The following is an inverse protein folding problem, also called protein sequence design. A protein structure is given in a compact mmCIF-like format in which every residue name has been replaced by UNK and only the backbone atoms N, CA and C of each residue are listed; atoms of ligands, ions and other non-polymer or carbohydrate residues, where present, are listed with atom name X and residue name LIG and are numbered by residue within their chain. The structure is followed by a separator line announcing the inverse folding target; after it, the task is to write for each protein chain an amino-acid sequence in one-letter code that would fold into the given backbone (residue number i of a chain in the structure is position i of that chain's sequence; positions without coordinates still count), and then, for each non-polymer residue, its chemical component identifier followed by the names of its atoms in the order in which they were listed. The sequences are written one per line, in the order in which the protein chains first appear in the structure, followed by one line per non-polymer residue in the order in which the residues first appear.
data_IF_887521619175
#
_entry.id   IF_887521619175
#
_cell.length_a   1.000
_cell.length_b   1.000
_cell.length_c   1.000
_cell.angle_alpha   90.00
_cell.angle_beta   90.00
_cell.angle_gamma   90.00
#
_symmetry.space_group_name_H-M   'P 1'
#
loop_
_entity.id
_entity.type
_entity.pdbx_description
1 polymer ?
#
# COMPACT_ATOMS: atom_id res chain seq x y z
N UNK A 1 -61.46 -11.35 1.23
CA UNK A 1 -59.77 -12.15 0.76
C UNK A 1 -59.15 -11.05 -0.44
N UNK A 2 -60.00 -11.93 -1.93
CA UNK A 2 -59.56 -10.95 -3.15
C UNK A 2 -59.21 -9.74 -2.92
N UNK A 3 -59.88 -8.69 -2.73
CA UNK A 3 -60.19 -7.60 -2.72
C UNK A 3 -59.04 -6.87 -1.74
N UNK A 4 -58.15 -7.31 -0.84
CA UNK A 4 -57.34 -6.97 -0.19
C UNK A 4 -55.87 -7.02 -1.29
N UNK A 5 -56.08 -8.43 -1.82
CA UNK A 5 -54.51 -8.42 -2.47
C UNK A 5 -54.01 -7.95 -3.62
N UNK A 6 -55.52 -7.59 -4.03
CA UNK A 6 -55.34 -6.72 -5.30
C UNK A 6 -54.92 -4.98 -5.20
N UNK A 7 -54.98 -4.47 -3.80
CA UNK A 7 -54.24 -3.32 -3.40
C UNK A 7 -52.96 -3.48 -3.29
N UNK A 8 -53.09 -4.41 -2.58
CA UNK A 8 -51.18 -4.68 -1.55
C UNK A 8 -50.42 -4.93 -2.91
N UNK A 9 -50.95 -5.58 -3.78
CA UNK A 9 -49.66 -6.13 -4.86
C UNK A 9 -48.86 -4.48 -5.32
N UNK A 10 -49.89 -3.66 -5.86
CA UNK A 10 -49.53 -2.36 -6.47
C UNK A 10 -48.46 -1.41 -5.19
N UNK A 11 -49.24 -1.39 -4.09
CA UNK A 11 -48.35 -1.06 -3.15
C UNK A 11 -46.71 -1.53 -3.12
N UNK A 12 -47.18 -2.70 -2.77
CA UNK A 12 -46.25 -3.43 -2.52
C UNK A 12 -44.64 -3.14 -3.87
N UNK A 13 -45.37 -3.30 -4.81
CA UNK A 13 -44.43 -3.07 -6.03
C UNK A 13 -43.99 -1.69 -6.08
N UNK A 14 -44.86 -0.63 -6.19
CA UNK A 14 -44.10 0.54 -5.67
C UNK A 14 -43.07 1.01 -4.67
N UNK A 15 -43.39 0.32 -3.65
CA UNK A 15 -42.69 0.40 -2.42
C UNK A 15 -41.51 -0.25 -3.16
N UNK A 16 -41.31 -1.34 -3.65
CA UNK A 16 -39.93 -2.29 -3.75
C UNK A 16 -39.02 -1.17 -5.22
N UNK A 17 -40.12 -0.72 -5.74
CA UNK A 17 -39.56 0.20 -7.32
C UNK A 17 -38.78 2.03 -6.16
N UNK A 18 -39.57 2.50 -5.24
CA UNK A 18 -39.20 3.86 -4.52
C UNK A 18 -37.93 3.01 -3.89
N UNK A 19 -37.76 2.04 -2.95
CA UNK A 19 -36.35 1.61 -2.56
C UNK A 19 -35.55 0.99 -3.47
N UNK A 20 -35.54 0.52 -4.42
CA UNK A 20 -35.10 -0.05 -5.62
C UNK A 20 -34.06 1.61 -6.26
N UNK A 21 -34.89 2.51 -6.28
CA UNK A 21 -34.60 3.84 -7.08
C UNK A 21 -33.95 4.87 -6.21
N UNK A 22 -34.23 4.53 -4.40
CA UNK A 22 -33.34 5.43 -4.09
C UNK A 22 -32.45 4.39 -3.13
N UNK A 23 -32.46 2.99 -2.83
CA UNK A 23 -31.28 2.56 -2.80
C UNK A 23 -29.65 2.83 -3.53
N UNK A 24 -28.58 3.28 -2.61
CA UNK A 24 -27.56 3.36 -3.34
C UNK A 24 -27.07 2.50 -4.15
N UNK A 25 -27.23 2.84 -5.51
CA UNK A 25 -27.03 1.71 -6.92
C UNK A 25 -25.58 1.59 -6.93
N UNK A 26 -24.92 0.52 -6.02
CA UNK A 26 -23.17 0.50 -5.64
C UNK A 26 -23.30 -0.52 -7.46
N UNK A 27 -22.91 0.15 -8.55
CA UNK A 27 -22.79 0.08 -10.01
C UNK A 27 -22.09 -1.46 -9.69
N UNK A 28 -22.97 -2.32 -10.22
CA UNK A 28 -22.12 -3.89 -10.71
C UNK A 28 -20.93 -3.75 -10.73
N UNK A 29 -20.09 -4.30 -10.37
CA UNK A 29 -18.25 -3.91 -10.15
C UNK A 29 -17.88 -3.90 -11.59
N UNK A 30 -18.80 -4.78 -12.49
CA UNK A 30 -18.10 -4.57 -14.24
C UNK A 30 -18.70 -3.95 -14.62
N UNK A 31 -19.57 -3.04 -14.57
CA UNK A 31 -20.27 -1.66 -14.86
C UNK A 31 -19.21 -0.46 -14.32
N UNK A 32 -18.42 -0.35 -13.64
CA UNK A 32 -17.35 0.64 -12.90
C UNK A 32 -15.89 0.17 -13.83
N UNK A 33 -15.43 -1.06 -14.20
CA UNK A 33 -14.44 -1.22 -14.67
C UNK A 33 -14.74 -0.82 -16.28
N UNK A 34 -16.15 -0.81 -17.06
CA UNK A 34 -15.85 -0.16 -18.25
C UNK A 34 -16.06 1.13 -18.30
N UNK A 35 -16.49 1.78 -17.79
CA UNK A 35 -16.61 3.52 -17.62
C UNK A 35 -15.48 4.07 -18.33
N UNK A 36 -15.45 4.87 -19.49
CA UNK A 36 -14.58 5.97 -19.36
C UNK A 36 -13.65 6.78 -18.77
N UNK A 37 -12.76 6.75 -18.14
CA UNK A 37 -11.97 7.43 -16.91
C UNK A 37 -11.59 8.64 -17.75
N UNK A 38 -12.55 9.93 -17.39
CA UNK A 38 -11.84 11.03 -18.00
C UNK A 38 -10.87 11.44 -16.51
N UNK A 39 -9.80 12.19 -16.82
CA UNK A 39 -8.65 13.08 -16.53
C UNK A 39 -7.95 12.57 -15.12
N UNK A 40 -6.45 11.89 -14.90
CA UNK A 40 -6.09 11.66 -13.88
C UNK A 40 -5.85 12.50 -13.09
N UNK A 41 -5.94 13.88 -13.60
CA UNK A 41 -5.41 15.19 -13.35
C UNK A 41 -6.84 16.15 -12.35
N UNK A 42 -8.11 15.46 -12.58
CA UNK A 42 -9.03 15.88 -12.30
C UNK A 42 -9.16 16.16 -10.51
N UNK A 43 -9.71 17.07 -9.94
CA UNK A 43 -10.05 17.34 -8.68
C UNK A 43 -11.79 16.91 -8.05
N UNK A 44 -12.15 16.14 -7.41
CA UNK A 44 -13.53 15.31 -7.25
C UNK A 44 -14.33 15.74 -5.98
N UNK A 45 -12.98 16.80 -4.98
CA UNK A 45 -13.37 17.00 -3.72
C UNK A 45 -14.89 18.24 -3.97
N UNK A 46 -15.97 18.04 -3.56
CA UNK A 46 -17.37 18.50 -2.94
C UNK A 46 -16.55 19.97 -2.31
N UNK A 47 -17.42 21.03 -2.77
CA UNK A 47 -17.21 22.47 -1.83
C UNK A 47 -17.11 21.85 -0.50
N UNK A 48 -17.96 21.46 0.31
CA UNK A 48 -17.91 20.86 1.68
C UNK A 48 -17.22 20.34 2.12
N UNK A 49 -16.14 19.57 1.34
CA UNK A 49 -15.25 18.58 1.52
C UNK A 49 -14.20 19.17 1.97
N UNK A 50 -14.13 20.86 1.16
CA UNK A 50 -12.97 22.00 0.84
C UNK A 50 -13.44 22.66 2.06
N UNK A 51 -14.18 22.90 2.97
CA UNK A 51 -14.64 23.73 3.90
C UNK A 51 -14.74 22.26 5.71
N UNK A 52 -14.72 21.47 5.36
CA UNK A 52 -14.19 20.59 6.63
C UNK A 52 -12.65 20.71 7.03
N UNK A 53 -13.07 20.32 8.31
CA UNK A 53 -11.99 19.90 8.72
C UNK A 53 -12.00 18.45 9.47
N UNK A 54 -10.76 17.92 9.93
CA UNK A 54 -10.60 16.66 10.80
C UNK A 54 -10.93 16.96 12.44
N UNK A 55 -11.64 15.68 12.04
CA UNK A 55 -12.20 15.72 13.83
C UNK A 55 -12.26 13.73 14.61
N UNK A 56 -11.16 13.55 14.00
CA UNK A 56 -10.68 12.00 14.79
C UNK A 56 -11.38 11.01 14.67
N UNK A 57 -10.83 9.92 14.71
CA UNK A 57 -11.35 8.69 14.95
C UNK A 57 -12.60 8.59 16.09
N UNK A 58 -12.50 9.01 16.84
CA UNK A 58 -13.00 8.64 18.41
C UNK A 58 -14.33 9.38 17.61
N UNK A 59 -14.53 10.36 17.18
CA UNK A 59 -15.66 10.94 16.39
C UNK A 59 -16.59 10.14 15.52
N UNK A 60 -15.94 9.17 15.01
CA UNK A 60 -16.21 8.59 14.11
C UNK A 60 -16.75 7.09 14.45
N UNK A 61 -15.91 6.60 16.02
CA UNK A 61 -16.59 5.74 16.61
C UNK A 61 -18.05 5.68 17.49
N UNK A 62 -18.60 7.05 17.67
CA UNK A 62 -19.52 7.20 17.79
C UNK A 62 -21.19 6.43 17.28
N UNK A 63 -20.32 6.34 15.83
CA UNK A 63 -21.77 5.84 15.01
C UNK A 63 -21.71 4.77 14.59
N UNK A 64 -19.85 4.47 14.17
CA UNK A 64 -19.31 3.73 13.09
C UNK A 64 -18.86 2.33 14.47
N UNK A 65 -19.19 1.59 15.36
CA UNK A 65 -18.43 1.22 16.72
C UNK A 65 -17.73 -0.13 15.69
N UNK A 66 -18.17 -0.95 15.00
CA UNK A 66 -17.68 -2.24 14.38
C UNK A 66 -16.90 -1.96 13.22
N UNK A 67 -16.95 -0.74 12.20
CA UNK A 67 -15.77 -0.57 11.79
C UNK A 67 -14.48 0.43 12.69
N UNK A 68 -15.06 1.14 13.70
CA UNK A 68 -13.76 1.37 14.28
C UNK A 68 -13.06 0.03 15.20
N UNK A 69 -13.68 -0.77 15.21
CA UNK A 69 -13.29 -1.90 16.59
C UNK A 69 -11.96 -2.79 15.45
N UNK A 70 -12.78 -3.33 14.10
CA UNK A 70 -11.85 -3.63 12.98
C UNK A 70 -10.74 -2.72 12.69
N UNK A 71 -10.73 -1.69 12.51
CA UNK A 71 -9.59 -0.38 12.37
C UNK A 71 -8.68 -0.42 13.39
N UNK A 72 -8.98 -0.51 14.51
CA UNK A 72 -8.12 -0.38 15.79
C UNK A 72 -7.38 -1.90 15.89
N UNK A 73 -7.73 -3.08 15.30
CA UNK A 73 -7.30 -4.39 15.53
C UNK A 73 -6.18 -4.57 14.01
N UNK A 74 -6.71 -3.51 13.17
CA UNK A 74 -5.22 -3.66 12.06
C UNK A 74 -3.58 -2.67 12.34
N UNK A 75 -3.22 -2.98 11.40
CA UNK A 75 -1.84 -2.66 11.46
C UNK A 75 -1.71 -1.17 11.10
N UNK A 76 -2.80 -0.70 10.55
CA UNK A 76 -2.84 0.86 10.34
C UNK A 76 -3.00 1.79 11.58
N UNK A 77 -3.62 1.01 12.37
CA UNK A 77 -3.98 1.96 13.74
C UNK A 77 -2.38 1.95 14.63
N UNK A 78 -1.69 1.24 14.20
CA UNK A 78 -0.61 0.30 15.10
C UNK A 78 1.08 0.71 14.24
N UNK A 79 0.87 2.00 13.32
CA UNK A 79 1.71 2.00 12.68
C UNK A 79 2.95 3.37 13.58
N UNK A 80 2.03 3.85 14.31
CA UNK A 80 2.47 5.09 15.51
C UNK A 80 1.84 4.62 16.58
N UNK A 81 2.33 4.19 17.93
CA UNK A 81 1.49 4.04 18.86
C UNK A 81 2.66 4.86 20.29
N UNK A 82 1.92 5.68 20.98
CA UNK A 82 2.25 6.08 22.49
C UNK A 82 3.01 5.09 23.13
N UNK A 83 4.26 4.98 23.64
CA UNK A 83 4.78 4.42 24.31
C UNK A 83 4.69 5.16 25.86
N UNK A 84 4.47 6.08 25.65
CA UNK A 84 4.32 6.88 27.02
C UNK A 84 2.68 6.44 27.73
N UNK A 85 1.87 6.00 27.04
CA UNK A 85 0.54 5.84 27.37
C UNK A 85 0.72 3.77 27.45
N UNK A 86 1.17 3.85 26.28
CA UNK A 86 1.29 2.07 26.67
C UNK A 86 2.62 1.44 26.18
N UNK A 87 3.48 1.61 27.61
CA UNK A 87 5.15 0.95 27.19
C UNK A 87 5.12 -0.48 26.52
N UNK A 88 4.32 -1.08 26.40
CA UNK A 88 4.02 -2.36 25.80
C UNK A 88 3.90 -3.08 24.81
N UNK A 89 3.59 -1.82 23.52
CA UNK A 89 3.75 -1.68 22.29
C UNK A 89 5.45 -1.36 21.95
N UNK A 90 6.18 -1.23 22.75
CA UNK A 90 7.61 -1.60 22.33
C UNK A 90 8.15 -3.04 22.51
N UNK A 91 8.84 -3.73 21.34
CA UNK A 91 8.92 -4.90 21.05
C UNK A 91 10.48 -5.27 20.84
N UNK A 92 11.01 -3.96 20.81
CA UNK A 92 12.67 -4.22 20.64
C UNK A 92 13.43 -4.58 22.53
N UNK A 93 14.18 -5.17 22.13
CA UNK A 93 15.09 -5.36 23.34
C UNK A 93 16.00 -4.34 24.16
N UNK A 94 16.05 -3.37 25.01
CA UNK A 94 16.86 -2.29 24.90
C UNK A 94 18.15 -2.67 25.62
N UNK A 95 17.78 -3.61 26.24
CA UNK A 95 19.47 -3.80 27.10
C UNK A 95 20.06 -4.44 26.10
N UNK A 96 19.61 -4.69 24.79
CA UNK A 96 20.73 -4.96 23.70
C UNK A 96 21.20 -3.49 22.64
N UNK A 97 20.57 -2.88 23.37
CA UNK A 97 20.42 -1.71 22.10
C UNK A 97 22.29 -1.59 22.13
N UNK A 98 23.13 -1.08 21.14
CA UNK A 98 24.08 -0.33 21.30
C UNK A 98 25.17 0.46 21.92
N UNK A 99 25.83 0.68 22.19
CA UNK A 99 26.81 1.48 23.34
C UNK A 99 26.70 3.00 22.59
N UNK A 100 26.57 3.01 21.22
CA UNK A 100 26.62 4.28 20.60
C UNK A 100 25.28 4.65 20.32
N UNK A 101 24.86 4.48 20.38
CA UNK A 101 23.10 4.89 20.77
C UNK A 101 22.93 6.02 20.68
N UNK A 102 22.22 7.04 19.88
CA UNK A 102 22.14 8.27 20.10
C UNK A 102 20.93 9.01 21.16
N UNK A 103 19.97 7.91 21.93
CA UNK A 103 18.77 7.44 22.68
C UNK A 103 18.61 6.38 23.39
N UNK A 104 17.94 6.49 24.24
CA UNK A 104 17.45 5.29 25.32
C UNK A 104 15.65 5.22 25.11
N UNK A 105 15.09 4.41 25.82
CA UNK A 105 13.68 4.44 25.70
C UNK A 105 13.30 5.90 26.26
N UNK A 106 13.71 6.31 27.35
CA UNK A 106 13.23 7.57 28.11
C UNK A 106 12.92 8.95 27.46
N UNK A 107 13.98 8.69 26.03
CA UNK A 107 13.88 9.99 25.03
C UNK A 107 13.04 9.33 24.37
N UNK A 108 12.19 8.63 24.42
CA UNK A 108 11.32 8.49 22.56
C UNK A 108 9.56 8.47 23.34
N UNK A 109 8.83 8.81 22.44
CA UNK A 109 7.73 8.99 22.71
C UNK A 109 6.81 8.40 21.89
N UNK A 110 7.03 7.97 21.16
CA UNK A 110 6.70 7.47 20.08
C UNK A 110 7.36 5.70 19.83
N UNK A 111 6.10 5.35 19.43
CA UNK A 111 7.00 4.17 18.20
C UNK A 111 6.73 4.40 16.88
N UNK A 112 7.38 3.86 15.84
CA UNK A 112 7.01 4.27 14.48
C UNK A 112 7.22 2.48 13.80
N UNK A 113 5.93 2.08 13.24
CA UNK A 113 6.42 0.85 13.19
C UNK A 113 6.16 -0.56 13.97
N UNK A 114 5.65 -1.80 13.25
CA UNK A 114 5.21 -2.98 14.37
C UNK A 114 5.66 -3.91 13.76
N UNK A 115 4.95 -4.34 12.88
CA UNK A 115 4.98 -6.18 12.44
C UNK A 115 6.25 -6.01 11.97
N UNK A 116 6.96 -5.30 11.19
CA UNK A 116 8.07 -5.58 10.56
C UNK A 116 9.53 -5.68 11.20
N UNK A 117 9.23 -3.75 11.60
CA UNK A 117 10.19 -3.06 12.00
C UNK A 117 9.89 -2.09 13.21
N UNK A 118 10.57 -1.52 14.10
CA UNK A 118 10.08 -0.39 15.13
C UNK A 118 11.51 0.67 14.72
N UNK A 119 11.28 1.72 14.98
CA UNK A 119 12.04 3.09 15.34
C UNK A 119 11.61 3.67 16.29
N UNK A 120 12.15 4.63 16.90
CA UNK A 120 11.76 5.89 18.17
C UNK A 120 11.61 7.25 17.82
N UNK A 121 10.62 7.67 17.88
CA UNK A 121 10.51 9.29 17.62
C UNK A 121 10.68 9.84 18.97
N UNK A 122 11.76 11.02 18.83
CA UNK A 122 12.63 11.36 19.93
C UNK A 122 12.03 12.78 19.79
N UNK A 123 11.24 13.41 20.39
CA UNK A 123 11.21 15.09 21.07
C UNK A 123 12.48 15.77 20.37
N UNK A 124 12.37 16.77 19.50
CA UNK A 124 13.46 17.73 19.42
C UNK A 124 13.37 19.05 18.61
N UNK A 125 14.29 20.01 18.81
CA UNK A 125 14.04 21.09 18.10
C UNK A 125 15.02 20.73 16.52
N UNK A 126 14.60 21.40 15.68
CA UNK A 126 15.20 21.23 14.13
C UNK A 126 15.08 22.62 13.47
N UNK A 127 15.75 23.48 13.17
CA UNK A 127 15.45 24.97 12.54
C UNK A 127 15.00 25.73 13.27
N UNK A 128 14.42 25.69 14.83
CA UNK A 128 13.97 26.58 15.31
C UNK A 128 12.13 25.90 15.93
N UNK A 129 12.08 24.80 15.20
CA UNK A 129 10.80 24.26 15.42
C UNK A 129 10.72 22.61 16.30
N UNK A 130 9.88 22.95 16.77
CA UNK A 130 9.58 21.66 17.93
C UNK A 130 8.91 20.59 16.74
N UNK A 131 9.58 19.60 16.80
CA UNK A 131 9.47 18.43 15.94
C UNK A 131 9.74 16.91 16.77
N UNK A 132 9.59 15.96 15.82
CA UNK A 132 10.77 14.61 16.31
C UNK A 132 11.50 14.19 15.71
N UNK A 133 12.91 13.52 15.64
CA UNK A 133 13.62 12.83 14.82
C UNK A 133 13.50 11.30 15.24
N UNK A 134 14.71 10.18 14.60
CA UNK A 134 14.02 9.13 14.49
C UNK A 134 16.18 8.68 15.21
N UNK A 135 15.80 7.89 16.39
CA UNK A 135 16.96 7.43 16.44
C UNK A 135 18.02 6.76 15.84
N UNK A 136 19.61 6.58 16.09
CA UNK A 136 20.22 6.16 15.07
C UNK A 136 20.24 4.98 14.87
N UNK A 137 19.32 4.25 15.58
CA UNK A 137 18.97 2.71 15.54
C UNK A 137 17.50 2.27 15.31
N UNK A 138 17.47 1.07 14.39
CA UNK A 138 15.91 0.65 14.22
C UNK A 138 15.95 -0.79 14.61
N UNK A 139 14.80 -1.71 15.42
CA UNK A 139 14.70 -2.88 15.47
C UNK A 139 14.43 -3.48 14.52
N UNK A 140 15.00 -4.61 14.23
CA UNK A 140 14.08 -5.39 13.24
C UNK A 140 13.82 -6.50 13.65
N UNK A 141 12.08 -6.90 13.66
CA UNK A 141 11.43 -7.85 14.76
C UNK A 141 11.65 -9.21 14.00
N UNK A 142 11.82 -9.23 12.51
CA UNK A 142 12.36 -10.78 12.19
C UNK A 142 13.70 -11.14 11.71
N UNK A 143 14.60 -10.62 12.55
CA UNK A 143 15.66 -11.10 12.77
C UNK A 143 15.89 -11.04 14.47
N UNK A 144 15.19 -10.24 15.46
CA UNK A 144 15.87 -10.20 16.42
C UNK A 144 16.95 -9.25 17.09
N UNK A 145 17.36 -8.02 16.01
CA UNK A 145 18.58 -7.09 16.05
C UNK A 145 18.33 -6.32 15.62
N UNK A 146 18.71 -4.48 16.81
CA UNK A 146 19.51 -3.74 16.53
C UNK A 146 19.81 -3.49 14.92
N UNK A 147 19.65 -2.43 14.14
CA UNK A 147 20.66 -2.28 12.81
C UNK A 147 20.77 -0.50 13.35
N UNK A 148 21.74 -0.12 12.12
CA UNK A 148 21.54 1.32 12.54
C UNK A 148 20.80 1.56 11.15
N UNK A 149 20.43 3.08 11.63
CA UNK A 149 19.48 3.68 10.61
C UNK A 149 20.06 4.77 10.54
N UNK A 150 19.77 5.37 9.41
CA UNK A 150 20.13 6.62 8.93
C UNK A 150 19.04 7.20 7.82
N UNK A 151 18.08 8.14 8.36
CA UNK A 151 16.94 8.73 7.40
C UNK A 151 16.81 9.32 6.63
N UNK A 152 18.29 9.51 6.29
CA UNK A 152 19.00 10.44 5.12
C UNK A 152 19.49 9.88 3.80
N UNK A 153 19.78 8.46 3.86
CA UNK A 153 20.17 7.82 2.50
C UNK A 153 19.58 7.31 1.40
N UNK A 154 18.26 8.40 1.04
CA UNK A 154 17.24 8.03 0.11
C UNK A 154 17.34 9.43 -1.08
N UNK A 155 16.35 9.03 -1.81
CA UNK A 155 16.69 10.14 -2.82
C UNK A 155 16.56 12.00 -2.47
N UNK A 156 16.46 11.84 -1.58
CA UNK A 156 16.68 12.96 -0.77
C UNK A 156 18.10 13.34 0.04
N UNK A 157 18.82 12.22 -0.18
CA UNK A 157 20.04 12.70 0.54
C UNK A 157 20.75 13.62 0.60
N UNK A 158 20.38 15.10 -0.30
CA UNK A 158 21.47 15.74 -0.81
C UNK A 158 20.37 17.01 -0.22
N UNK A 159 18.98 16.64 0.48
CA UNK A 159 18.15 17.34 1.20
C UNK A 159 18.54 17.69 2.30
N UNK A 160 19.30 16.82 3.20
CA UNK A 160 19.23 16.95 4.47
C UNK A 160 20.53 17.00 5.67
N UNK A 161 21.02 17.26 6.35
CA UNK A 161 21.94 16.58 7.28
C UNK A 161 21.99 15.43 7.14
N UNK A 162 23.25 15.06 7.00
CA UNK A 162 23.13 13.71 7.38
C UNK A 162 23.98 12.76 8.68
N UNK A 163 22.63 13.77 9.69
CA UNK A 163 22.49 14.01 10.85
C UNK A 163 21.29 13.28 11.37
N UNK A 164 21.32 12.27 12.60
CA UNK A 164 19.88 11.98 12.52
C UNK A 164 19.16 13.35 13.56
N UNK A 165 19.83 13.65 14.92
CA UNK A 165 19.87 14.84 15.17
C UNK A 165 18.85 16.22 14.75
N UNK A 166 19.34 16.29 13.16
CA UNK A 166 19.09 17.39 12.50
C UNK A 166 17.76 17.03 11.12
N UNK A 167 17.36 15.55 11.60
CA UNK A 167 16.57 14.97 10.47
C UNK A 167 14.87 15.40 11.13
N UNK A 168 14.36 15.90 10.10
CA UNK A 168 12.89 15.86 11.16
C UNK A 168 11.94 14.66 10.13
N UNK A 169 11.09 14.46 11.46
CA UNK A 169 10.13 13.47 10.92
C UNK A 169 8.93 14.22 9.81
N UNK A 170 8.36 15.81 10.55
CA UNK A 170 7.31 15.99 9.87
C UNK A 170 7.70 16.74 8.05
N UNK A 171 9.21 16.20 7.91
CA UNK A 171 9.11 16.22 6.30
C UNK A 171 9.42 14.90 5.42
N UNK A 172 9.69 14.03 6.37
CA UNK A 172 9.70 12.28 5.33
C UNK A 172 8.93 11.19 5.83
N UNK A 173 8.39 11.60 7.10
CA UNK A 173 7.47 10.38 7.80
C UNK A 173 6.17 10.20 8.34
N UNK A 174 5.95 12.09 8.36
CA UNK A 174 4.32 12.47 9.58
C UNK A 174 3.24 12.39 8.23
N UNK A 175 3.52 12.42 7.42
CA UNK A 175 2.38 12.97 6.09
C UNK A 175 2.07 11.53 5.76
N UNK A 176 2.27 10.37 5.89
CA UNK A 176 2.14 9.04 5.72
C UNK A 176 1.61 8.15 7.37
N UNK A 177 1.77 8.99 8.11
CA UNK A 177 1.91 8.11 9.82
C UNK A 177 1.03 8.81 10.62
N UNK A 178 0.79 10.51 10.51
CA UNK A 178 -0.23 10.64 11.16
C UNK A 178 -1.33 11.20 10.52
N UNK A 179 -2.32 11.24 10.85
CA UNK A 179 -3.89 11.39 10.44
C UNK A 179 -3.75 13.55 10.32
N UNK A 180 -4.35 13.60 9.39
CA UNK A 180 -3.87 15.38 8.90
C UNK A 180 -3.11 15.75 8.22
N UNK A 181 -1.79 15.34 8.67
CA UNK A 181 -0.54 16.01 8.77
C UNK A 181 -0.18 16.32 7.16
N UNK A 182 -0.59 15.21 6.11
CA UNK A 182 -0.25 15.15 4.42
C UNK A 182 -1.07 16.40 4.02
N UNK A 183 -2.23 16.78 4.71
CA UNK A 183 -3.28 17.65 4.41
C UNK A 183 -2.52 19.11 5.22
N UNK A 184 -2.52 18.78 5.93
CA UNK A 184 -2.72 20.24 6.29
C UNK A 184 -1.66 21.03 7.03
N UNK A 185 0.03 19.85 7.43
CA UNK A 185 0.88 20.35 8.41
C UNK A 185 0.60 19.68 9.93
N UNK A 186 -0.34 19.57 10.24
CA UNK A 186 -0.58 19.16 11.53
C UNK A 186 -1.07 17.81 11.98
N UNK A 187 -1.03 17.37 13.02
CA UNK A 187 -0.59 15.74 13.91
C UNK A 187 -2.12 15.54 14.33
N UNK A 188 -3.05 15.64 13.43
CA UNK A 188 -4.31 16.06 14.33
C UNK A 188 -4.44 14.11 14.93
N UNK A 189 -3.83 12.76 14.80
CA UNK A 189 -4.28 11.79 15.54
C UNK A 189 -3.04 11.07 14.91
N UNK A 190 -2.50 10.04 15.86
CA UNK A 190 -0.93 9.20 15.60
C UNK A 190 -1.86 8.16 14.97
N UNK A 191 -0.91 7.88 13.91
CA UNK A 191 -1.14 6.88 12.64
C UNK A 191 -2.31 7.07 11.82
N UNK A 192 -2.43 5.74 11.08
CA UNK A 192 -3.47 6.17 10.01
C UNK A 192 -4.90 5.62 10.57
N UNK A 193 -5.58 6.63 10.10
CA UNK A 193 -7.02 6.73 11.05
C UNK A 193 -8.11 7.07 9.80
N UNK A 194 -8.85 6.94 10.27
CA UNK A 194 -10.22 7.07 9.16
C UNK A 194 -10.23 8.07 8.18
N UNK A 195 -10.12 9.15 8.28
CA UNK A 195 -9.61 10.40 7.75
C UNK A 195 -8.85 10.83 6.55
N UNK A 196 -7.31 9.61 6.76
CA UNK A 196 -6.12 9.87 6.10
C UNK A 196 -7.23 8.79 4.65
N UNK A 197 -8.55 8.35 4.87
CA UNK A 197 -8.50 7.48 3.52
C UNK A 197 -9.92 7.80 3.33
N UNK A 198 -10.59 8.75 4.12
CA UNK A 198 -11.99 9.22 3.98
C UNK A 198 -12.00 10.83 3.59
N UNK A 199 -10.81 11.40 3.71
CA UNK A 199 -10.91 12.85 4.05
C UNK A 199 -11.69 13.23 5.68
N UNK A 200 -11.52 14.42 6.09
CA UNK A 200 -11.89 15.53 6.60
C UNK A 200 -13.62 15.30 6.60
N UNK A 201 -14.16 14.65 8.33
CA UNK A 201 -15.13 14.43 8.25
C UNK A 201 -16.16 15.05 8.92
N UNK A 202 -16.11 16.46 9.19
CA UNK A 202 -16.60 17.22 10.14
C UNK A 202 -18.31 17.78 9.51
N UNK A 203 -18.09 17.92 8.30
CA UNK A 203 -19.44 18.18 7.80
C UNK A 203 -20.19 16.52 7.64
N UNK A 204 -19.50 15.50 7.63
CA UNK A 204 -20.46 14.63 8.16
C UNK A 204 -20.73 13.88 8.98
N UNK A 205 -19.98 14.74 10.23
CA UNK A 205 -20.15 14.22 11.47
C UNK A 205 -21.43 15.42 11.82
N UNK A 206 -21.61 16.30 11.13
CA UNK A 206 -22.48 16.88 11.53
C UNK A 206 -24.09 16.80 11.08
N UNK A 207 -23.36 16.50 9.08
CA UNK A 207 -24.83 15.85 8.87
C UNK A 207 -24.42 14.18 8.17
N UNK A 208 -25.02 13.54 8.68
CA UNK A 208 -24.70 12.20 8.34
C UNK A 208 -25.17 11.50 6.58
N UNK A 209 -26.06 12.73 5.99
CA UNK A 209 -26.34 12.45 4.60
C UNK A 209 -25.38 13.11 3.74
N UNK A 210 -24.49 14.02 4.54
CA UNK A 210 -23.51 14.47 3.53
C UNK A 210 -22.77 13.96 3.71
N UNK A 211 -22.14 13.23 1.71
CA UNK A 211 -21.20 12.37 1.18
C UNK A 211 -19.87 13.09 1.12
N UNK A 212 -19.49 14.00 1.79
CA UNK A 212 -17.84 13.95 1.56
C UNK A 212 -17.26 13.00 1.58
N UNK A 213 -17.56 11.72 2.19
CA UNK A 213 -16.14 10.76 2.40
C UNK A 213 -16.29 10.15 0.73
N UNK A 214 -17.42 10.17 0.26
CA UNK A 214 -17.54 9.80 -0.94
C UNK A 214 -16.58 10.32 -2.26
N UNK A 215 -15.86 11.10 -1.91
CA UNK A 215 -15.06 12.19 -2.65
C UNK A 215 -13.93 10.69 -3.31
N UNK A 216 -13.35 10.57 -2.04
CA UNK A 216 -12.23 9.38 -2.08
C UNK A 216 -12.52 7.93 -2.78
N UNK A 217 -13.96 7.86 -2.76
CA UNK A 217 -14.47 6.13 -3.87
C UNK A 217 -15.19 6.54 -4.57
N UNK A 218 -15.09 7.95 -5.27
CA UNK A 218 -15.90 8.32 -6.43
C UNK A 218 -15.88 7.18 -7.50
N UNK A 219 -14.01 6.32 -7.71
CA UNK A 219 -14.19 6.44 -9.12
C UNK A 219 -13.00 5.17 -8.72
N UNK A 220 -12.72 4.23 -9.24
CA UNK A 220 -11.70 3.32 -8.87
C UNK A 220 -9.94 3.55 -9.19
N UNK A 221 -9.69 5.16 -9.46
CA UNK A 221 -8.35 5.83 -9.58
C UNK A 221 -8.60 6.84 -8.12
N UNK A 222 -9.65 7.19 -8.21
CA UNK A 222 -9.60 7.98 -6.43
C UNK A 222 -9.23 6.90 -4.96
N UNK A 223 -10.04 5.55 -5.20
CA UNK A 223 -10.24 4.74 -4.42
C UNK A 223 -8.91 4.09 -4.28
N UNK A 224 -7.84 3.50 -5.37
CA UNK A 224 -6.58 3.64 -5.57
C UNK A 224 -5.76 4.77 -4.78
N UNK A 225 -5.74 5.49 -4.98
CA UNK A 225 -4.85 6.58 -5.01
C UNK A 225 -4.80 7.07 -3.39
N UNK A 226 -6.20 6.58 -3.08
CA UNK A 226 -5.98 6.82 -1.42
C UNK A 226 -5.20 5.76 -0.74
N UNK A 227 -4.67 4.42 -1.37
CA UNK A 227 -3.60 3.45 -1.15
C UNK A 227 -2.17 4.11 -1.50
N UNK A 228 -2.10 4.65 -2.60
CA UNK A 228 -0.84 5.11 -3.02
C UNK A 228 -0.40 6.55 -2.56
N UNK A 229 -1.14 7.36 -1.93
CA UNK A 229 -0.86 8.18 -1.32
C UNK A 229 0.59 7.70 0.01
N UNK A 230 0.13 6.43 0.33
CA UNK A 230 1.32 6.20 1.08
C UNK A 230 1.95 4.70 0.62
N UNK A 231 1.93 3.96 0.15
CA UNK A 231 1.89 2.88 -0.31
C UNK A 231 2.40 2.45 -1.78
N UNK A 232 3.59 3.95 -1.99
CA UNK A 232 4.41 4.02 -3.31
C UNK A 232 5.39 4.91 -2.82
N UNK A 233 6.82 4.39 -3.19
CA UNK A 233 7.63 5.26 -3.20
C UNK A 233 7.85 6.24 -4.15
N UNK A 234 8.08 7.82 -3.90
CA UNK A 234 7.63 8.99 -4.37
C UNK A 234 9.11 9.87 -3.98
N UNK A 235 9.29 11.08 -5.14
CA UNK A 235 9.85 12.06 -4.72
C UNK A 235 8.82 13.44 -4.43
N UNK A 236 9.58 14.07 -4.34
CA UNK A 236 8.85 15.52 -4.32
C UNK A 236 8.35 15.63 -5.31
N UNK A 237 6.79 16.25 -5.77
CA UNK A 237 6.75 16.98 -7.15
C UNK A 237 7.78 17.87 -7.87
N UNK A 238 8.22 18.77 -6.99
CA UNK A 238 9.00 19.97 -7.33
C UNK A 238 9.88 19.74 -8.21
N UNK A 239 10.66 18.65 -8.32
CA UNK A 239 11.72 18.34 -8.94
C UNK A 239 10.70 18.24 -10.84
N UNK A 240 9.98 17.73 -11.17
CA UNK A 240 9.01 17.84 -11.93
C UNK A 240 8.59 19.48 -12.14
N UNK A 241 7.96 19.82 -11.27
CA UNK A 241 6.99 21.53 -11.39
C UNK A 241 7.59 22.47 -11.54
N UNK A 242 8.47 22.32 -10.55
CA UNK A 242 9.60 23.54 -10.13
C UNK A 242 11.24 22.98 -11.01
N UNK A 243 11.76 22.18 -11.58
CA UNK A 243 12.72 21.30 -11.88
C UNK A 243 14.10 21.49 -11.12
N UNK A 244 13.59 21.43 -9.27
CA UNK A 244 14.18 21.38 -8.17
C UNK A 244 15.15 20.41 -8.34
N UNK A 245 16.09 20.33 -8.13
CA UNK A 245 17.26 19.34 -7.25
C UNK A 245 16.69 19.12 -6.07
N UNK A 246 17.70 17.68 -5.46
CA UNK A 246 17.04 17.48 -4.37
C UNK A 246 18.46 18.33 -2.99
N UNK A 247 19.18 19.58 -3.73
CA UNK A 247 20.05 21.03 -2.81
C UNK A 247 18.79 21.98 -3.03
N UNK A 248 17.99 22.31 -4.42
CA UNK A 248 17.26 23.31 -3.82
C UNK A 248 16.37 23.35 -3.20
N UNK A 249 16.08 21.90 -2.95
CA UNK A 249 14.75 21.37 -1.50
C UNK A 249 15.67 21.21 -0.35
N UNK A 250 16.46 21.89 0.30
CA UNK A 250 17.42 21.64 1.08
C UNK A 250 16.51 22.03 2.70
N UNK A 251 16.32 20.89 3.11
CA UNK A 251 15.54 21.34 4.52
C UNK A 251 13.81 21.20 4.21
N UNK A 252 13.82 20.71 3.05
CA UNK A 252 12.07 21.25 2.23
C UNK A 252 11.67 19.67 2.11
N UNK A 253 12.35 19.13 1.33
CA UNK A 253 12.06 17.88 0.51
C UNK A 253 10.97 17.03 1.48
N UNK A 254 9.77 16.40 0.74
CA UNK A 254 9.03 15.88 1.80
C UNK A 254 9.01 14.40 0.81
N UNK A 255 8.79 13.33 1.32
CA UNK A 255 8.82 12.18 0.54
C UNK A 255 7.57 11.32 1.15
N UNK A 256 6.51 12.72 0.96
CA UNK A 256 5.28 12.11 1.12
C UNK A 256 4.38 13.23 0.11
N UNK A 257 3.24 12.98 -0.60
CA UNK A 257 2.63 14.02 -1.47
C UNK A 257 1.61 14.87 -0.40
N UNK A 258 2.26 16.00 0.20
CA UNK A 258 2.29 17.31 0.63
C UNK A 258 1.35 17.77 0.23
N UNK A 259 -0.14 18.13 0.72
CA UNK A 259 -1.29 19.18 0.30
C UNK A 259 -2.73 17.74 -0.18
N UNK A 260 -2.02 16.95 -0.42
CA UNK A 260 -2.93 15.71 -0.90
C UNK A 260 -3.84 15.59 0.13
N UNK A 261 -5.13 15.46 -0.23
CA UNK A 261 -6.55 15.07 0.43
C UNK A 261 -7.40 13.99 0.19
N UNK A 262 -7.79 12.72 0.34
CA UNK A 262 -8.91 11.66 -0.38
C UNK A 262 -9.89 12.29 -1.33
N UNK A 263 -9.90 12.08 -2.69
CA UNK A 263 -10.71 12.87 -3.93
C UNK A 263 -9.95 13.96 -4.19
N UNK A 264 -9.11 14.29 -4.04
CA UNK A 264 -7.91 15.21 -4.88
C UNK A 264 -7.06 14.69 -5.63
N UNK A 265 -6.47 14.87 -7.19
CA UNK A 265 -5.91 14.31 -8.09
C UNK A 265 -4.44 13.65 -7.61
N UNK A 266 -3.86 12.26 -7.14
CA UNK A 266 -2.98 11.94 -6.65
C UNK A 266 -1.53 12.63 -7.35
N UNK A 267 -1.64 12.61 -8.21
CA UNK A 267 -0.40 12.68 -9.43
C UNK A 267 -0.09 14.52 -9.98
N UNK A 268 -1.30 15.39 -9.01
CA UNK A 268 -0.77 16.78 -9.10
C UNK A 268 0.38 17.08 -7.38
N UNK A 269 0.39 16.15 -7.00
CA UNK A 269 0.87 16.10 -5.51
C UNK A 269 2.19 14.63 -5.06
N UNK A 270 2.12 14.23 -6.07
CA UNK A 270 3.61 13.22 -6.47
C UNK A 270 4.03 13.08 -7.49
N UNK A 271 5.65 12.46 -7.22
CA UNK A 271 6.47 12.16 -8.37
C UNK A 271 6.48 10.49 -7.97
N UNK A 272 6.11 9.87 -8.99
CA UNK A 272 6.92 8.37 -8.35
C UNK A 272 8.12 7.75 -9.00
N UNK A 273 8.52 7.65 -7.85
CA UNK A 273 10.06 6.69 -8.28
C UNK A 273 10.47 6.48 -9.43
N UNK A 274 11.52 6.90 -10.05
CA UNK A 274 11.39 6.18 -11.71
C UNK A 274 11.42 4.72 -11.61
N UNK A 275 11.31 4.47 -12.59
CA UNK A 275 11.99 2.84 -13.33
C UNK A 275 11.85 2.44 -14.58
N UNK A 276 12.52 2.17 -15.14
CA UNK A 276 12.58 1.77 -16.88
C UNK A 276 12.90 0.01 -16.75
N UNK A 277 12.63 -0.76 -17.37
CA UNK A 277 12.85 -2.23 -18.02
C UNK A 277 14.15 -2.50 -18.14
N UNK A 278 14.76 -3.29 -17.56
CA UNK A 278 16.38 -3.77 -17.62
C UNK A 278 16.76 -2.71 -16.76
N UNK A 279 16.32 -1.32 -16.09
CA UNK A 279 17.34 -1.12 -15.24
C UNK A 279 17.33 -1.24 -14.10
N UNK A 280 17.71 -1.67 -12.70
CA UNK A 280 18.00 -2.05 -11.72
C UNK A 280 18.55 -0.85 -11.06
N UNK A 281 17.16 -0.33 -9.71
CA UNK A 281 17.40 0.92 -9.58
C UNK A 281 17.06 0.79 -7.76
N UNK A 282 17.12 1.68 -6.95
CA UNK A 282 17.31 1.26 -5.19
C UNK A 282 16.34 0.54 -4.59
N UNK A 283 14.62 0.98 -5.86
CA UNK A 283 13.36 0.44 -5.50
C UNK A 283 12.82 -0.60 -5.96
N UNK A 284 13.41 -0.79 -7.46
CA UNK A 284 13.09 -1.74 -8.04
C UNK A 284 14.25 -2.48 -8.64
N UNK A 285 14.00 -3.75 -8.91
CA UNK A 285 14.90 -5.01 -10.00
C UNK A 285 14.42 -4.54 -11.14
N UNK A 286 15.87 -5.05 -11.93
CA UNK A 286 15.68 -4.39 -13.19
C UNK A 286 14.10 -4.86 -14.16
N UNK A 287 13.76 -5.69 -14.08
CA UNK A 287 12.27 -6.47 -14.14
C UNK A 287 11.02 -5.61 -13.82
N UNK A 288 11.65 -4.56 -13.00
CA UNK A 288 10.26 -3.95 -12.41
C UNK A 288 9.45 -4.14 -11.06
N UNK A 289 10.13 -5.70 -10.69
CA UNK A 289 9.56 -6.12 -9.17
C UNK A 289 10.32 -5.50 -8.05
N UNK A 290 9.31 -4.95 -7.43
CA UNK A 290 9.89 -4.27 -5.48
C UNK A 290 11.26 -4.94 -5.02
N UNK A 291 12.30 -4.11 -4.47
CA UNK A 291 13.29 -4.26 -3.56
C UNK A 291 13.17 -3.76 -2.55
N UNK A 292 12.12 -3.30 -2.38
CA UNK A 292 11.93 -2.18 -0.66
C UNK A 292 10.50 -2.65 -0.56
N UNK A 293 9.71 -2.21 0.62
CA UNK A 293 9.13 -2.46 0.86
C UNK A 293 7.50 -0.99 0.40
N UNK A 294 7.02 -1.02 0.32
CA UNK A 294 5.76 0.52 -0.31
C UNK A 294 5.89 1.01 -1.44
N UNK A 295 5.74 -0.01 -2.13
CA UNK A 295 6.36 0.25 -3.77
C UNK A 295 5.12 -0.62 -4.59
N UNK A 296 4.18 -0.97 -3.40
CA UNK A 296 2.81 -2.44 -4.25
C UNK A 296 2.65 -0.77 -5.35
N UNK A 297 2.11 0.40 -5.12
CA UNK A 297 1.59 1.22 -5.76
C UNK A 297 2.01 0.77 -6.82
N UNK A 298 3.51 1.36 -6.75
CA UNK A 298 4.31 1.82 -8.06
C UNK A 298 4.79 0.53 -9.32
N UNK A 299 4.04 -0.89 -8.71
CA UNK A 299 4.06 -2.46 -9.34
C UNK A 299 2.62 -2.10 -9.96
N UNK A 300 1.70 -1.92 -9.11
CA UNK A 300 0.37 -2.14 -9.70
C UNK A 300 -0.28 -1.23 -10.96
N UNK A 301 0.40 0.22 -10.61
CA UNK A 301 -0.27 0.91 -11.63
C UNK A 301 0.54 0.65 -13.16
N UNK A 302 0.89 -0.26 -13.24
CA UNK A 302 1.34 -0.63 -14.67
C UNK A 302 0.86 -1.76 -15.28
N UNK A 303 -0.12 -2.59 -13.65
CA UNK A 303 -0.59 -4.09 -13.94
C UNK A 303 -2.05 -3.69 -14.88
N UNK A 304 -2.25 -4.84 -15.71
CA UNK A 304 -3.59 -4.89 -16.48
C UNK A 304 -5.00 -4.61 -15.96
N UNK A 305 -4.99 -5.21 -14.10
CA UNK A 305 -5.93 -4.99 -13.36
C UNK A 305 -6.20 -3.56 -13.19
N UNK A 306 -5.24 -3.08 -12.94
CA UNK A 306 -4.96 -1.36 -12.89
C UNK A 306 -5.66 -0.41 -13.95
N UNK A 307 -5.20 -1.32 -15.30
CA UNK A 307 -6.07 -0.72 -16.55
C UNK A 307 -7.63 -0.72 -16.58
N UNK A 308 -8.06 -1.87 -15.91
CA UNK A 308 -9.10 -2.73 -15.97
C UNK A 308 -9.61 -1.96 -15.08
N UNK A 309 -9.59 -1.31 -13.64
CA UNK A 309 -10.30 -0.46 -12.80
C UNK A 309 -10.31 -1.57 -11.79
N UNK A 310 -9.83 -2.56 -11.52
CA UNK A 310 -9.63 -3.11 -10.39
C UNK A 310 -8.93 -2.48 -9.70
N UNK A 311 -9.46 -2.24 -7.38
CA UNK A 311 -8.86 -1.55 -6.85
C UNK A 311 -8.10 -2.54 -5.64
N UNK A 312 -7.26 -1.64 -5.53
CA UNK A 312 -6.41 -1.86 -4.02
C UNK A 312 -7.46 -2.74 -2.88
N UNK A 313 -9.28 -2.14 -2.61
CA UNK A 313 -9.95 -2.57 -1.75
C UNK A 313 -10.59 -3.72 -2.15
N UNK A 314 -10.86 -4.18 -3.20
CA UNK A 314 -10.97 -5.46 -4.22
C UNK A 314 -10.25 -6.43 -3.88
N UNK A 315 -8.76 -6.73 -3.08
CA UNK A 315 -8.33 -7.34 -2.59
C UNK A 315 -8.38 -7.61 -1.00
N UNK A 316 -8.42 -5.98 -0.49
CA UNK A 316 -7.96 -6.12 0.69
C UNK A 316 -9.03 -5.04 1.61
N UNK A 317 -9.98 -5.78 2.09
CA UNK A 317 -10.87 -4.91 2.93
C UNK A 317 -10.01 -4.07 4.21
N UNK A 318 -10.02 -2.84 4.73
CA UNK A 318 -9.38 -2.57 6.09
C UNK A 318 -10.04 -2.53 6.84
N UNK A 319 -11.43 -2.87 6.60
CA UNK A 319 -12.44 -2.64 7.27
C UNK A 319 -13.08 -4.14 7.99
N UNK A 320 -13.02 -5.17 7.55
CA UNK A 320 -13.00 -6.44 8.09
C UNK A 320 -11.35 -6.85 8.01
N UNK A 321 -10.18 -6.39 7.78
CA UNK A 321 -8.86 -7.11 8.16
C UNK A 321 -9.16 -8.29 6.96
N UNK A 322 -9.42 -8.25 6.03
CA UNK A 322 -9.52 -9.74 4.90
C UNK A 322 -8.49 -9.60 4.09
N UNK A 323 -7.34 -10.52 4.04
CA UNK A 323 -6.42 -10.96 2.91
C UNK A 323 -5.18 -10.15 3.49
N UNK A 324 -5.06 -9.62 4.47
CA UNK A 324 -3.89 -9.08 4.79
C UNK A 324 -2.53 -9.79 4.89
N UNK A 325 -1.40 -8.70 5.18
CA UNK A 325 0.13 -9.93 5.33
C UNK A 325 0.07 -10.50 6.69
N UNK A 326 -1.11 -10.62 7.00
CA UNK A 326 -0.94 -11.86 8.85
C UNK A 326 -2.09 -12.90 8.34
N UNK A 327 -3.22 -12.55 7.59
CA UNK A 327 -4.50 -13.77 7.28
C UNK A 327 -4.49 -13.14 5.78
N UNK A 328 -3.92 -14.14 4.76
CA UNK A 328 -3.50 -14.35 3.77
C UNK A 328 -5.38 -15.36 3.01
N UNK A 329 -5.88 -14.59 2.51
CA UNK A 329 -7.34 -15.36 1.91
C UNK A 329 -6.58 -16.66 0.62
N UNK A 330 -5.66 -16.60 0.52
CA UNK A 330 -5.30 -17.76 -0.26
C UNK A 330 -5.86 -17.71 -1.90
N UNK A 331 -6.09 -18.78 -2.49
CA UNK A 331 -7.18 -18.13 -3.76
C UNK A 331 -7.76 -17.93 -4.10
N UNK A 332 -8.83 -18.26 -2.84
CA UNK A 332 -10.45 -17.82 -3.21
C UNK A 332 -10.57 -15.67 -3.59
N UNK A 333 -8.95 -14.80 -3.39
CA UNK A 333 -9.15 -13.94 -3.87
C UNK A 333 -9.14 -13.25 -5.22
N UNK A 334 -8.21 -14.56 -5.87
CA UNK A 334 -7.56 -14.64 -7.43
C UNK A 334 -8.77 -15.27 -8.09
N UNK A 335 -9.12 -16.05 -7.67
CA UNK A 335 -10.63 -16.95 -7.92
C UNK A 335 -11.80 -16.65 -7.97
N UNK A 336 -12.44 -15.30 -7.31
CA UNK A 336 -13.35 -14.25 -7.73
C UNK A 336 -13.55 -14.06 -9.29
N UNK A 337 -12.09 -13.91 -9.95
CA UNK A 337 -12.07 -13.41 -11.35
C UNK A 337 -11.51 -14.46 -11.97
N UNK A 338 -10.15 -15.07 -11.62
CA UNK A 338 -9.79 -16.33 -12.31
C UNK A 338 -10.55 -17.66 -12.46
N UNK A 339 -11.59 -17.78 -13.25
CA UNK A 339 -11.93 -19.21 -13.25
C UNK A 339 -10.91 -20.43 -14.05
N UNK A 340 -11.24 -21.75 -13.63
CA UNK A 340 -10.35 -22.59 -14.61
C UNK A 340 -11.32 -22.62 -15.77
N UNK A 341 -10.22 -22.57 -16.86
CA UNK A 341 -11.19 -22.71 -18.35
C UNK A 341 -11.79 -20.99 -19.24
N UNK A 342 -11.70 -19.70 -17.89
CA UNK A 342 -11.76 -18.42 -18.09
C UNK A 342 -10.94 -18.29 -18.78
N UNK A 343 -10.94 -17.16 -20.05
CA UNK A 343 -10.21 -16.26 -20.72
C UNK A 343 -9.16 -15.90 -20.24
N UNK A 344 -9.50 -15.00 -18.58
CA UNK A 344 -7.94 -14.72 -17.82
C UNK A 344 -7.70 -15.27 -16.61
N UNK A 345 -8.57 -16.98 -16.51
CA UNK A 345 -8.23 -18.09 -15.41
C UNK A 345 -6.90 -18.67 -16.33
N UNK A 346 -6.49 -19.81 -15.34
CA UNK A 346 -6.11 -21.01 -15.38
C UNK A 346 -6.76 -21.82 -16.79
N UNK A 347 -5.85 -22.24 -17.70
CA UNK A 347 -6.21 -23.02 -19.10
C UNK A 347 -6.35 -24.18 -18.57
N UNK A 348 -6.02 -24.91 -17.34
CA UNK A 348 -6.12 -26.30 -17.70
C UNK A 348 -7.06 -26.44 -16.75
N UNK A 349 -7.42 -28.09 -16.23
CA UNK A 349 -8.89 -28.04 -15.52
C UNK A 349 -8.85 -28.49 -14.07
N UNK A 350 -7.68 -28.21 -13.73
CA UNK A 350 -7.45 -28.39 -11.95
C UNK A 350 -6.18 -27.67 -11.56
N UNK A 351 -6.31 -27.12 -10.42
CA UNK A 351 -5.46 -26.80 -9.41
C UNK A 351 -3.92 -27.80 -9.75
N UNK A 352 -4.02 -28.55 -9.44
CA UNK A 352 -2.93 -29.45 -9.84
C UNK A 352 -2.52 -29.53 -10.62
N UNK A 353 -3.37 -29.94 -12.08
CA UNK A 353 -2.85 -29.49 -13.59
C UNK A 353 -2.15 -27.73 -13.83
N UNK A 354 -2.79 -26.86 -13.26
CA UNK A 354 -1.93 -25.71 -13.41
C UNK A 354 -0.60 -25.48 -12.57
N UNK A 355 -0.50 -26.01 -11.74
CA UNK A 355 0.39 -25.66 -10.70
C UNK A 355 1.45 -26.43 -10.27
N UNK A 356 1.29 -28.01 -11.00
CA UNK A 356 2.05 -29.22 -10.74
C UNK A 356 2.02 -29.36 -9.21
N UNK A 357 1.36 -28.82 -8.55
CA UNK A 357 1.39 -29.19 -7.09
C UNK A 357 0.27 -30.03 -6.82
N UNK A 358 0.37 -30.65 -5.41
CA UNK A 358 -0.92 -31.21 -4.92
C UNK A 358 -1.87 -30.09 -4.09
N UNK A 359 -2.93 -30.02 -4.63
CA UNK A 359 -3.85 -28.97 -4.04
C UNK A 359 -4.02 -28.16 -2.76
N UNK A 360 -3.49 -29.01 -2.42
CA UNK A 360 -3.44 -28.73 -0.31
C UNK A 360 -2.04 -27.94 0.10
N UNK A 361 -1.13 -28.19 -0.76
CA UNK A 361 -0.30 -27.62 -0.54
C UNK A 361 0.56 -26.14 -1.05
N UNK A 362 1.41 -25.74 -0.18
CA UNK A 362 1.92 -24.25 -0.44
C UNK A 362 2.04 -23.70 -1.81
N UNK A 363 2.37 -24.92 -2.64
CA UNK A 363 2.98 -24.23 -3.86
C UNK A 363 1.83 -24.35 -5.07
N UNK A 364 0.40 -24.64 -4.63
CA UNK A 364 -1.07 -24.62 -4.90
C UNK A 364 -1.54 -22.95 -4.54
N UNK A 365 -0.51 -22.17 -4.07
CA UNK A 365 -1.22 -21.45 -3.61
C UNK A 365 -1.01 -19.93 -4.88
N UNK A 366 -1.76 -19.96 -5.02
CA UNK A 366 -2.00 -18.30 -6.47
C UNK A 366 -0.64 -17.43 -6.40
N UNK A 367 -0.58 -16.90 -5.29
CA UNK A 367 0.48 -16.01 -4.28
C UNK A 367 1.51 -16.01 -3.82
N UNK A 368 1.97 -17.78 -3.95
CA UNK A 368 3.22 -18.15 -4.22
C UNK A 368 4.34 -18.03 -5.64
N UNK A 369 3.54 -18.04 -6.62
CA UNK A 369 3.78 -17.84 -7.62
C UNK A 369 3.86 -16.59 -8.92
N UNK A 370 2.42 -16.29 -8.35
CA UNK A 370 2.35 -14.89 -9.04
C UNK A 370 2.72 -13.36 -8.16
N UNK A 371 2.42 -13.93 -6.74
CA UNK A 371 3.25 -12.43 -6.08
C UNK A 371 4.56 -12.81 -5.27
N UNK A 372 5.68 -13.33 -5.53
CA UNK A 372 6.87 -13.60 -5.44
C UNK A 372 7.16 -12.61 -3.85
N UNK A 373 8.00 -13.16 -3.36
CA UNK A 373 8.44 -12.27 -2.14
C UNK A 373 9.89 -11.68 -2.76
N UNK A 374 9.82 -10.59 -3.67
CA UNK A 374 10.99 -9.77 -3.73
C UNK A 374 11.97 -8.44 -2.93
N UNK A 375 11.09 -8.17 -2.27
CA UNK A 375 11.46 -6.68 -1.52
C UNK A 375 12.36 -7.35 -0.30
N UNK A 376 12.39 -6.57 0.50
CA UNK A 376 12.96 -6.46 1.86
C UNK A 376 12.11 -5.09 2.74
N UNK A 377 12.36 -5.22 4.18
CA UNK A 377 11.49 -4.40 4.82
C UNK A 377 12.73 -3.38 5.13
N UNK A 378 13.63 -4.02 5.48
CA UNK A 378 15.24 -3.51 6.14
C UNK A 378 16.55 -3.92 4.90
N UNK A 379 17.64 -3.20 4.86
CA UNK A 379 18.49 -4.04 3.72
C UNK A 379 19.19 -5.22 4.42
N UNK A 380 18.64 -5.70 5.94
CA UNK A 380 18.78 -6.96 6.68
C UNK A 380 17.88 -7.97 7.03
N UNK A 381 16.80 -7.28 6.27
CA UNK A 381 15.26 -8.42 6.35
C UNK A 381 15.47 -9.28 5.06
N UNK A 382 15.51 -10.63 5.81
CA UNK A 382 14.53 -11.57 4.35
C UNK A 382 13.66 -10.61 3.64
N UNK A 383 13.68 -11.42 2.11
CA UNK A 383 12.68 -10.99 1.01
C UNK A 383 10.99 -11.50 1.81
N UNK A 384 10.26 -10.65 1.91
CA UNK A 384 9.01 -10.60 2.72
C UNK A 384 8.27 -10.07 2.08
N UNK A 385 8.46 -8.57 1.54
CA UNK A 385 7.55 -8.30 0.52
C UNK A 385 7.00 -9.33 -0.59
N UNK A 386 6.14 -8.63 -1.00
CA UNK A 386 5.34 -9.39 -2.09
C UNK A 386 4.86 -8.59 -3.47
N UNK A 387 5.49 -8.72 -4.02
CA UNK A 387 5.33 -8.28 -5.84
C UNK A 387 3.90 -7.91 -5.92
N UNK A 388 3.69 -6.34 -6.30
CA UNK A 388 1.91 -6.58 -7.05
C UNK A 388 2.13 -6.69 -8.44
N UNK A 389 3.30 -6.96 -8.85
CA UNK A 389 3.22 -6.78 -10.54
C UNK A 389 2.16 -8.05 -11.29
N UNK A 390 2.02 -9.41 -10.40
CA UNK A 390 1.45 -10.09 -10.80
C UNK A 390 1.74 -11.22 -11.74
N UNK A 391 2.36 -10.80 -12.89
CA UNK A 391 3.02 -11.68 -13.49
C UNK A 391 4.05 -12.77 -13.18
N UNK A 392 3.68 -13.40 -13.78
CA UNK A 392 4.64 -14.72 -13.20
C UNK A 392 6.23 -14.51 -14.00
N UNK A 393 7.55 -14.06 -12.62
CA UNK A 393 8.25 -14.09 -13.46
C UNK A 393 9.66 -15.75 -13.49
N UNK A 394 9.70 -16.04 -14.89
CA UNK A 394 10.34 -16.68 -15.31
C UNK A 394 11.82 -17.23 -14.20
N UNK A 395 12.44 -18.38 -14.24
CA UNK A 395 13.38 -18.77 -13.85
C UNK A 395 14.29 -17.86 -14.71
N UNK A 396 14.29 -18.15 -16.48
CA UNK A 396 14.98 -17.32 -17.14
C UNK A 396 15.08 -16.20 -17.55
N UNK A 397 14.24 -15.42 -17.03
CA UNK A 397 13.80 -14.31 -17.17
C UNK A 397 14.67 -13.25 -15.75
N UNK A 398 14.38 -13.64 -14.43
CA UNK A 398 15.17 -13.55 -13.37
C UNK A 398 16.47 -13.94 -13.68
N UNK A 399 17.18 -14.91 -14.66
CA UNK A 399 18.90 -14.88 -15.02
C UNK A 399 18.95 -13.38 -15.66
N UNK A 400 18.18 -13.72 -16.96
CA UNK A 400 18.09 -12.24 -17.91
C UNK A 400 18.42 -11.19 -17.37
N UNK A 401 17.82 -10.77 -16.12
CA UNK A 401 18.00 -9.46 -15.64
C UNK A 401 19.12 -9.50 -14.24
N UNK A 402 20.00 -10.62 -14.49
CA UNK A 402 20.68 -10.72 -13.00
C UNK A 402 20.10 -10.53 -11.64
N UNK A 403 18.89 -10.96 -11.49
CA UNK A 403 17.91 -10.91 -10.05
C UNK A 403 18.84 -11.86 -9.40
N UNK A 404 18.34 -11.57 -7.76
CA UNK A 404 19.03 -12.45 -7.20
C UNK A 404 17.89 -13.91 -7.25
N UNK A 405 18.42 -15.31 -7.49
CA UNK A 405 17.72 -16.00 -7.38
C UNK A 405 16.78 -16.54 -6.42
N UNK A 406 16.52 -15.93 -5.01
CA UNK A 406 15.62 -15.79 -4.60
C UNK A 406 14.38 -15.24 -4.59
N UNK A 407 15.06 -14.35 -5.32
CA UNK A 407 13.16 -13.62 -5.79
C UNK A 407 12.92 -14.03 -6.69
N UNK A 408 12.64 -15.37 -7.35
CA UNK A 408 11.94 -16.23 -8.42
C UNK A 408 11.43 -17.26 -7.07
N UNK A 409 10.01 -17.09 -7.70
CA UNK A 409 8.76 -18.11 -6.77
C UNK A 409 9.39 -19.44 -7.07
N UNK A 410 9.83 -20.47 -7.74
CA UNK A 410 10.00 -21.82 -7.79
C UNK A 410 11.74 -21.69 -7.14
N UNK A 411 12.50 -21.18 -7.18
CA UNK A 411 13.56 -21.18 -6.40
C UNK A 411 13.37 -20.61 -5.22
N UNK A 412 12.77 -20.21 -4.82
CA UNK A 412 12.54 -19.97 -3.10
C UNK A 412 11.79 -21.04 -2.99
N UNK A 413 11.51 -21.98 -3.11
CA UNK A 413 10.95 -22.99 -2.62
C UNK A 413 12.05 -24.27 -2.57
N UNK A 414 12.23 -24.35 -3.97
CA UNK A 414 13.59 -25.39 -4.45
C UNK A 414 14.97 -25.06 -4.51
N UNK A 415 15.33 -24.44 -3.32
CA UNK A 415 17.05 -23.96 -3.01
C UNK A 415 18.02 -24.75 -3.66
N UNK A 416 17.48 -26.64 -3.77
CA UNK A 416 18.61 -27.03 -4.29
C UNK A 416 18.05 -27.61 -5.91
N UNK A 417 17.98 -26.52 -6.45
CA UNK A 417 17.66 -26.34 -7.58
C UNK A 417 19.01 -25.23 -8.41
N UNK A 418 19.11 -25.23 -9.44
CA UNK A 418 18.89 -24.26 -10.66
C UNK A 418 18.08 -23.61 -11.21
N UNK A 419 18.19 -21.88 -11.62
CA UNK A 419 17.41 -21.16 -12.82
C UNK A 419 17.15 -21.91 -13.65
N UNK A 420 18.26 -23.02 -14.54
CA UNK A 420 17.85 -23.71 -15.70
C UNK A 420 17.52 -24.73 -15.61
N UNK A 421 17.52 -25.50 -13.92
CA UNK A 421 17.01 -26.86 -13.87
C UNK A 421 15.28 -26.51 -13.93
N UNK A 422 14.99 -25.25 -13.33
CA UNK A 422 13.54 -24.79 -12.87
C UNK A 422 13.10 -24.46 -14.25
N UNK A 423 13.48 -23.70 -14.81
CA UNK A 423 13.04 -23.51 -16.74
C UNK A 423 13.15 -24.89 -17.07
N UNK A 424 13.84 -25.79 -17.52
CA UNK A 424 13.44 -26.67 -18.14
C UNK A 424 12.42 -27.61 -17.36
N UNK A 425 12.02 -27.46 -16.20
CA UNK A 425 11.02 -28.26 -15.70
C UNK A 425 10.19 -27.58 -16.39
N UNK A 426 9.39 -26.08 -15.96
CA UNK A 426 8.46 -25.20 -16.76
C UNK A 426 8.26 -25.68 -18.18
N UNK A 427 9.30 -25.79 -19.30
CA UNK A 427 9.40 -25.94 -20.30
C UNK A 427 8.77 -27.37 -20.92
N UNK A 428 8.90 -28.65 -20.12
CA UNK A 428 8.23 -29.96 -19.80
C UNK A 428 7.01 -29.77 -19.41
N UNK A 429 6.47 -28.47 -18.76
CA UNK A 429 5.51 -28.69 -18.77
C UNK A 429 4.30 -27.79 -20.03
N UNK A 430 4.98 -27.45 -20.92
CA UNK A 430 4.05 -26.89 -22.16
C UNK A 430 4.32 -25.27 -21.38
N UNK A 431 4.43 -24.98 -20.40
CA UNK A 431 4.52 -23.41 -20.21
C UNK A 431 5.82 -22.47 -20.65
N UNK A 432 5.40 -22.74 -22.17
CA UNK A 432 6.42 -22.24 -23.25
C UNK A 432 6.48 -20.70 -23.07
N UNK A 433 5.50 -20.09 -22.84
CA UNK A 433 5.26 -18.62 -23.07
C UNK A 433 6.39 -17.33 -23.17
N UNK A 434 7.30 -17.58 -22.51
CA UNK A 434 8.30 -16.46 -21.92
C UNK A 434 9.54 -16.73 -22.75
N UNK A 435 9.77 -17.69 -23.71
CA UNK A 435 10.92 -17.44 -24.58
C UNK A 435 10.44 -16.27 -25.96
N UNK A 436 9.31 -15.87 -25.97
CA UNK A 436 8.80 -14.98 -26.89
C UNK A 436 8.64 -13.82 -26.29
N UNK A 437 7.98 -13.45 -25.47
CA UNK A 437 7.12 -11.99 -25.30
C UNK A 437 7.66 -11.04 -24.53
N UNK A 438 9.02 -11.48 -23.70
CA UNK A 438 9.55 -10.18 -23.01
C UNK A 438 10.93 -9.40 -22.65
N UNK A 439 11.52 -9.58 -23.88
CA UNK A 439 12.57 -9.12 -24.45
C UNK A 439 11.94 -8.13 -25.54
N UNK A 440 11.15 -6.78 -25.32
CA UNK A 440 11.00 -5.42 -26.29
C UNK A 440 11.73 -5.67 -26.85
N UNK A 441 11.83 -5.53 -28.13
CA UNK A 441 12.77 -5.26 -28.95
C UNK A 441 12.71 -4.33 -29.75
N UNK A 442 13.23 -3.25 -28.56
CA UNK A 442 13.75 -1.52 -28.49
C UNK A 442 15.05 -1.64 -28.18
N UNK A 443 16.01 -2.04 -28.84
CA UNK A 443 17.17 -1.46 -28.64
C UNK A 443 17.57 -1.38 -30.92
N UNK A 444 17.06 -0.39 -31.13
CA UNK A 444 17.86 0.22 -32.16
C UNK A 444 18.32 1.85 -32.06
#
# INVERSE_FOLDING_TARGET
MKRIFTLLLPLLMIATALIWLNLPKITPYYKQLTKPRVGMNIDLQPVEQKEAHFIGSTKCKECHKEKYHDWKASMHSKMIQDITKDPKVVVANFSRLPEDADFTLKDAVYTIGSKFKQRYMIPATINGKKDYRLGNYQWNTQTGKWQHFKPYKYWYHNSYPHDNHQFPTSNTCDGCHFTGYMATGKRVEPAIACENCHGPGSKHAEDPNNPVYKASIADPLRTNEVCLQCHMRNRDKRIETEHATAKDLWLKAKDYPSGYVPGKALINYKLPAPFTLGKETKEFWANGAAKKNRTQGNEYVHDTMYKHGITCINCHDPHKLTNTAKKPQGNTACMKCHSFGSIIGPHQSSLEQHTHHKAASKGSLCIECHMPKTGKHTGKSPLTVRSHRFAFTYPAQTKAYGMPPQTNACFACHNDKTLDSLQKSLKKWGNLEWEKLEMHSEVK
#
